data_IF_571579828437
#
_entry.id   IF_571579828437
#
_cell.length_a   1.000
_cell.length_b   1.000
_cell.length_c   1.000
_cell.angle_alpha   90.00
_cell.angle_beta   90.00
_cell.angle_gamma   90.00
#
_symmetry.space_group_name_H-M   'P 1'
#
loop_
_entity.id
_entity.type
_entity.pdbx_description
1 polymer ?
#
# COMPACT_ATOMS: atom_id res chain seq x y z
N UNK A 1 4.57 -26.84 38.20
CA UNK A 1 5.60 -25.11 37.55
C UNK A 1 5.39 -25.06 35.97
N UNK A 2 4.48 -23.89 36.06
CA UNK A 2 4.38 -23.32 34.50
C UNK A 2 5.34 -22.42 34.29
N UNK A 3 5.41 -22.73 33.04
CA UNK A 3 6.99 -22.05 32.12
C UNK A 3 5.67 -20.71 31.52
N UNK A 4 6.31 -19.86 32.83
CA UNK A 4 6.07 -18.35 31.89
C UNK A 4 7.08 -18.05 30.75
N UNK A 5 6.22 -18.51 29.64
CA UNK A 5 7.04 -18.26 28.11
C UNK A 5 7.05 -17.06 28.52
N UNK A 6 7.70 -16.24 28.93
CA UNK A 6 8.30 -14.71 28.91
C UNK A 6 8.18 -14.37 26.97
N UNK A 7 7.21 -13.67 26.89
CA UNK A 7 6.89 -13.58 25.09
C UNK A 7 7.98 -12.12 25.36
N UNK A 8 9.47 -12.43 25.38
CA UNK A 8 9.74 -11.49 24.21
C UNK A 8 9.34 -10.64 23.53
N UNK A 9 9.36 -9.27 23.72
CA UNK A 9 8.47 -7.97 23.03
C UNK A 9 9.47 -8.15 21.78
N UNK A 10 9.52 -8.99 20.90
CA UNK A 10 11.02 -8.66 19.71
C UNK A 10 10.80 -6.99 19.10
N UNK A 11 10.83 -5.80 19.92
CA UNK A 11 10.92 -4.30 19.16
C UNK A 11 11.61 -4.34 17.78
N UNK A 12 10.99 -5.42 16.79
CA UNK A 12 11.51 -4.83 15.24
C UNK A 12 10.91 -3.48 14.92
N UNK A 13 11.17 -2.83 13.91
CA UNK A 13 11.08 -1.97 13.58
C UNK A 13 9.33 -2.34 12.49
N UNK A 14 8.63 -1.78 13.11
CA UNK A 14 7.09 -2.56 12.28
C UNK A 14 7.65 -1.52 10.88
N UNK A 15 6.94 -2.03 9.82
CA UNK A 15 7.15 -1.35 8.34
C UNK A 15 6.02 -1.59 7.65
N UNK A 16 5.48 -0.73 6.82
CA UNK A 16 4.47 -0.26 6.06
C UNK A 16 5.10 -0.79 4.62
N UNK A 17 4.99 -1.15 3.96
CA UNK A 17 5.41 -1.53 2.55
C UNK A 17 4.52 -1.69 1.31
N UNK A 18 4.61 -0.40 0.61
CA UNK A 18 3.78 -0.47 -0.50
C UNK A 18 4.19 -0.48 -1.52
N UNK A 19 3.49 -1.79 -2.16
CA UNK A 19 3.63 -1.86 -3.81
C UNK A 19 2.81 -2.00 -5.11
N UNK A 20 3.09 -1.37 -6.05
CA UNK A 20 2.06 -1.74 -7.36
C UNK A 20 2.67 -2.80 -8.24
N UNK A 21 1.96 -3.12 -9.11
CA UNK A 21 1.88 -4.21 -10.03
C UNK A 21 0.94 -3.73 -11.31
N UNK A 22 1.83 -4.10 -12.74
CA UNK A 22 0.56 -2.90 -13.61
C UNK A 22 0.94 -4.48 -14.91
N UNK A 23 0.05 -4.47 -15.92
CA UNK A 23 -0.17 -5.20 -17.21
C UNK A 23 -0.54 -4.29 -17.86
N UNK A 24 0.53 -4.02 -19.27
CA UNK A 24 0.40 -3.55 -20.45
C UNK A 24 -0.94 -4.25 -21.22
N UNK A 25 -2.07 -3.66 -22.09
CA UNK A 25 -2.77 -4.16 -22.99
C UNK A 25 -2.54 -2.58 -24.13
N UNK A 26 -3.68 -3.64 -25.10
CA UNK A 26 -4.49 -2.36 -25.93
C UNK A 26 -5.79 -2.07 -26.30
N UNK A 27 -6.29 -0.64 -26.29
CA UNK A 27 -7.56 -0.67 -26.23
C UNK A 27 -7.85 -0.62 -27.26
N UNK A 28 -9.22 -0.29 -27.22
CA UNK A 28 -10.09 -0.38 -28.92
C UNK A 28 -9.26 0.42 -29.91
N UNK A 29 -8.97 1.17 -29.97
CA UNK A 29 -8.00 2.05 -30.98
C UNK A 29 -6.29 1.85 -31.09
N UNK A 30 -6.53 0.52 -30.35
CA UNK A 30 -4.94 0.12 -30.56
C UNK A 30 -3.68 0.98 -29.64
N UNK A 31 -4.38 2.51 -28.57
CA UNK A 31 -2.78 2.39 -27.97
C UNK A 31 -2.70 1.55 -26.67
N UNK A 32 -1.68 1.87 -26.48
CA UNK A 32 -0.56 0.58 -24.94
C UNK A 32 -1.94 1.32 -23.57
N UNK A 33 -2.52 0.85 -23.07
CA UNK A 33 -2.73 1.34 -21.79
C UNK A 33 -2.48 0.26 -20.54
N UNK A 34 -2.23 0.48 -19.60
CA UNK A 34 -2.38 -0.61 -18.45
C UNK A 34 -3.03 -0.76 -17.52
N UNK A 35 -3.40 -1.88 -16.83
CA UNK A 35 -3.88 -2.38 -15.75
C UNK A 35 -2.87 -2.53 -14.67
N UNK A 36 -3.60 -1.63 -13.66
CA UNK A 36 -2.61 -1.47 -12.70
C UNK A 36 -2.98 -2.14 -10.96
N UNK A 37 -2.64 -2.26 -10.09
CA UNK A 37 -2.77 -2.23 -8.83
C UNK A 37 -1.62 -1.81 -7.79
N UNK A 38 -2.24 -1.10 -6.88
CA UNK A 38 -1.38 -1.19 -5.32
C UNK A 38 -2.07 -1.13 -4.65
N UNK A 39 -1.14 -1.95 -3.47
CA UNK A 39 -1.66 -2.30 -2.25
C UNK A 39 -1.23 -2.11 -0.98
N UNK A 40 -0.74 -2.69 -0.17
CA UNK A 40 -0.10 -2.49 1.56
C UNK A 40 0.03 -4.13 1.68
N UNK A 41 1.80 -4.25 2.41
CA UNK A 41 2.00 -5.64 3.01
C UNK A 41 2.60 -4.74 4.48
N UNK A 42 2.52 -5.72 5.51
CA UNK A 42 3.08 -5.48 6.88
C UNK A 42 4.04 -5.91 7.28
N UNK A 43 5.15 -5.65 7.99
CA UNK A 43 6.26 -6.28 8.66
C UNK A 43 6.23 -6.20 10.33
N UNK A 44 5.44 -6.33 11.29
CA UNK A 44 4.74 -7.87 11.38
C UNK A 44 3.53 -7.87 10.03
N UNK A 45 3.29 -9.18 9.91
CA UNK A 45 2.07 -9.46 8.96
C UNK A 45 0.72 -8.85 9.96
N UNK A 46 0.85 -8.76 11.18
CA UNK A 46 -0.23 -8.91 11.93
C UNK A 46 -0.34 -7.23 12.16
N UNK A 47 0.56 -6.36 12.16
CA UNK A 47 0.23 -5.02 12.18
C UNK A 47 -0.65 -4.41 11.07
N UNK A 48 -1.05 -5.42 10.13
CA UNK A 48 -2.60 -5.17 9.00
C UNK A 48 -3.72 -4.78 10.23
N UNK A 49 -3.78 -5.85 11.29
CA UNK A 49 -4.80 -5.62 12.15
C UNK A 49 -5.03 -4.04 12.48
N UNK A 50 -4.02 -3.43 12.51
CA UNK A 50 -4.18 -2.07 13.20
C UNK A 50 -4.61 -0.75 12.04
N UNK A 51 -4.59 -1.31 11.32
CA UNK A 51 -5.41 -0.28 10.29
C UNK A 51 -6.29 -0.33 9.56
N UNK A 52 -7.24 0.61 9.95
CA UNK A 52 -8.40 0.87 9.64
C UNK A 52 -8.93 0.98 8.67
N UNK A 53 -8.51 1.92 7.25
CA UNK A 53 -8.35 2.05 6.12
C UNK A 53 -7.17 2.56 5.23
N UNK A 54 -7.21 2.52 4.23
CA UNK A 54 -6.17 3.59 3.52
C UNK A 54 -7.13 4.52 2.54
N UNK A 55 -6.79 5.54 2.43
CA UNK A 55 -7.17 7.03 1.53
C UNK A 55 -5.80 7.08 0.98
N UNK A 56 -6.72 6.88 -1.06
CA UNK A 56 -5.40 6.74 -1.64
C UNK A 56 -6.15 8.28 -2.42
N UNK A 57 -5.20 9.09 -2.67
CA UNK A 57 -5.38 10.54 -3.60
C UNK A 57 -4.03 10.20 -5.11
N UNK A 58 -5.44 10.13 -5.69
CA UNK A 58 -5.62 9.54 -7.54
C UNK A 58 -4.58 11.32 -7.93
N UNK A 59 -4.06 10.99 -8.88
CA UNK A 59 -4.10 11.86 -9.94
C UNK A 59 -5.32 13.04 -10.14
N UNK A 60 -4.60 14.56 -10.49
CA UNK A 60 -6.07 15.61 -10.50
C UNK A 60 -6.65 15.60 -11.64
N UNK A 61 -6.43 14.11 -12.74
CA UNK A 61 -7.12 14.24 -14.24
C UNK A 61 -8.21 12.76 -14.03
N UNK A 62 -8.21 11.61 -12.81
CA UNK A 62 -9.17 11.36 -12.19
C UNK A 62 -10.28 11.95 -11.79
N UNK A 63 -11.59 11.52 -12.30
CA UNK A 63 -13.11 12.13 -11.79
C UNK A 63 -12.79 11.82 -10.42
N UNK A 64 -12.99 10.83 -9.57
CA UNK A 64 -12.91 10.57 -8.58
C UNK A 64 -11.11 10.54 -7.60
N UNK A 65 -10.92 11.25 -7.05
CA UNK A 65 -9.77 11.64 -6.77
C UNK A 65 -9.12 11.25 -5.27
N UNK A 66 -9.59 10.91 -4.53
CA UNK A 66 -9.89 10.32 -2.52
C UNK A 66 -11.02 9.11 -2.97
N UNK A 67 -10.01 7.87 -2.80
CA UNK A 67 -10.87 6.65 -2.76
C UNK A 67 -10.40 5.80 -1.08
N UNK A 68 -11.74 5.73 -0.15
CA UNK A 68 -10.98 4.66 0.38
C UNK A 68 -11.20 3.69 0.70
N UNK A 69 -10.47 2.66 1.06
CA UNK A 69 -10.39 1.37 0.98
C UNK A 69 -10.16 0.91 2.47
N UNK A 70 -10.95 -0.44 3.11
CA UNK A 70 -11.25 -1.02 3.89
C UNK A 70 -11.35 -2.22 4.32
N UNK A 71 -11.15 -2.89 3.15
CA UNK A 71 -11.14 -4.39 2.99
C UNK A 71 -8.74 -4.70 3.42
N UNK A 72 -9.14 -4.94 4.38
CA UNK A 72 -7.86 -5.43 4.88
C UNK A 72 -6.80 -6.93 4.55
N UNK A 73 -8.01 -7.73 3.92
CA UNK A 73 -7.63 -8.90 3.51
C UNK A 73 -7.05 -9.10 1.96
N UNK A 74 -7.27 -8.06 1.34
CA UNK A 74 -6.57 -7.09 0.01
C UNK A 74 -5.48 -6.72 0.35
N UNK A 75 -5.11 -6.61 1.47
CA UNK A 75 -3.98 -5.32 1.29
C UNK A 75 -4.42 -3.98 0.99
N UNK A 76 -5.68 -3.23 1.78
CA UNK A 76 -6.23 -2.46 0.96
C UNK A 76 -6.32 -2.13 -0.32
N UNK A 77 -6.14 -3.16 -1.48
CA UNK A 77 -5.75 -3.33 -2.82
C UNK A 77 -6.82 -2.43 -3.22
N UNK A 78 -6.39 -1.25 -4.07
CA UNK A 78 -7.36 -0.38 -5.47
C UNK A 78 -6.38 -0.93 -7.13
N UNK A 79 -7.30 -0.79 -7.58
CA UNK A 79 -7.16 -1.59 -9.19
C UNK A 79 -7.66 0.05 -9.71
N UNK A 80 -6.86 0.12 -11.02
CA UNK A 80 -7.82 0.92 -12.39
C UNK A 80 -6.80 0.88 -13.34
N UNK A 81 -7.25 1.73 -14.80
CA UNK A 81 -6.54 1.73 -15.92
C UNK A 81 -6.10 3.08 -15.90
N UNK A 82 -5.29 3.22 -16.86
CA UNK A 82 -4.37 4.11 -16.71
C UNK A 82 -3.23 4.22 -17.94
N UNK A 83 -2.65 5.47 -18.27
CA UNK A 83 -1.57 4.93 -19.67
C UNK A 83 -0.26 5.83 -19.00
N UNK A 84 -0.21 6.69 -17.63
CA UNK A 84 0.27 7.66 -17.04
C UNK A 84 0.87 6.87 -15.33
N UNK A 85 2.35 7.08 -15.38
CA UNK A 85 3.03 6.72 -14.26
C UNK A 85 2.69 8.30 -13.11
N UNK A 86 2.32 8.06 -11.58
CA UNK A 86 2.70 9.33 -11.37
C UNK A 86 2.85 8.93 -9.75
N UNK A 87 3.05 9.90 -8.76
CA UNK A 87 2.91 10.05 -7.14
C UNK A 87 1.79 9.60 -7.09
N UNK A 88 1.57 8.46 -6.44
CA UNK A 88 0.30 8.65 -5.65
C UNK A 88 0.31 8.92 -4.10
N UNK A 89 -0.38 9.53 -3.53
CA UNK A 89 0.15 9.45 -1.77
C UNK A 89 -1.48 8.76 -1.44
N UNK A 90 -0.88 8.19 -0.16
CA UNK A 90 -1.94 7.37 0.61
C UNK A 90 -2.03 7.88 1.78
N UNK A 91 -3.06 7.93 2.79
CA UNK A 91 -3.03 8.28 4.17
C UNK A 91 -3.97 7.20 4.66
N UNK A 92 -2.49 6.42 5.42
CA UNK A 92 -2.79 4.85 5.92
C UNK A 92 -3.47 5.38 7.63
N UNK A 93 -4.34 5.48 7.75
CA UNK A 93 -5.63 5.46 9.25
C UNK A 93 -5.61 4.26 10.06
N UNK A 94 -5.43 4.26 10.79
CA UNK A 94 -5.07 3.32 12.30
C UNK A 94 -6.41 3.56 12.78
N UNK A 95 -6.53 2.09 13.68
CA UNK A 95 -7.68 1.60 14.74
C UNK A 95 -8.32 3.18 15.56
N UNK A 96 -7.15 3.70 16.17
CA UNK A 96 -7.27 4.61 16.84
C UNK A 96 -7.27 5.84 16.38
N UNK A 97 -7.44 6.05 15.21
CA UNK A 97 -7.68 7.26 13.90
C UNK A 97 -6.43 8.12 13.80
N UNK A 98 -5.32 7.45 14.17
CA UNK A 98 -3.93 8.31 13.97
C UNK A 98 -3.50 7.91 12.22
N UNK A 99 -3.04 8.93 11.36
CA UNK A 99 -2.96 8.41 10.39
C UNK A 99 -1.07 8.95 9.82
N UNK A 100 -0.73 7.89 8.52
CA UNK A 100 0.50 8.54 7.78
C UNK A 100 0.80 8.21 6.80
N UNK A 101 1.04 9.39 6.03
CA UNK A 101 1.11 9.17 4.95
C UNK A 101 2.18 8.94 4.32
N UNK A 102 1.46 8.05 3.08
CA UNK A 102 2.91 7.69 2.26
C UNK A 102 2.82 8.30 0.70
N UNK A 103 3.90 8.14 0.29
CA UNK A 103 4.10 8.82 -0.91
C UNK A 103 4.56 7.37 -1.80
N UNK A 104 4.12 6.77 -2.93
CA UNK A 104 4.33 6.21 -3.63
C UNK A 104 4.70 6.17 -5.28
N UNK A 105 5.61 5.81 -5.77
CA UNK A 105 6.01 6.01 -6.97
C UNK A 105 5.55 5.05 -8.19
N UNK A 106 3.76 5.18 -8.57
CA UNK A 106 3.19 4.13 -9.34
C UNK A 106 3.45 4.14 -10.94
N UNK A 107 4.80 2.98 -10.95
CA UNK A 107 5.32 2.28 -12.46
C UNK A 107 4.17 1.59 -13.28
N UNK A 108 3.87 2.09 -14.21
CA UNK A 108 3.68 1.19 -15.28
C UNK A 108 4.37 -0.23 -16.19
N UNK A 109 5.87 -0.15 -15.65
CA UNK A 109 7.08 -0.69 -15.97
C UNK A 109 6.20 -2.29 -15.78
N UNK A 110 6.30 -2.91 -16.59
CA UNK A 110 6.05 -4.55 -16.53
C UNK A 110 6.99 -5.57 -17.10
N UNK A 111 7.96 -4.41 -16.94
CA UNK A 111 9.43 -5.25 -17.27
C UNK A 111 9.84 -6.46 -15.95
N UNK A 112 9.82 -7.80 -15.65
CA UNK A 112 10.27 -8.95 -15.10
C UNK A 112 11.71 -8.59 -14.76
N UNK A 113 12.60 -7.53 -14.74
CA UNK A 113 14.04 -7.41 -14.61
C UNK A 113 14.36 -6.41 -13.42
N UNK A 114 13.66 -5.77 -13.10
CA UNK A 114 13.91 -4.37 -12.13
C UNK A 114 13.07 -4.66 -10.55
N UNK A 115 13.44 -4.32 -9.36
CA UNK A 115 13.39 -4.23 -8.41
C UNK A 115 12.19 -3.70 -8.05
N UNK A 116 10.97 -4.77 -7.47
CA UNK A 116 9.45 -4.10 -7.33
C UNK A 116 9.41 -2.69 -6.54
N UNK A 117 8.96 -1.81 -7.38
CA UNK A 117 8.77 -0.44 -7.38
C UNK A 117 8.17 -0.70 -5.75
N UNK A 118 8.69 -0.87 -4.43
CA UNK A 118 8.27 -0.47 -3.09
C UNK A 118 8.92 0.43 -2.26
N UNK A 119 7.92 1.47 -1.39
CA UNK A 119 7.97 1.62 -0.11
C UNK A 119 7.82 1.62 0.63
N UNK A 120 9.26 1.60 1.63
CA UNK A 120 8.60 1.34 3.02
C UNK A 120 9.28 2.04 4.02
N UNK A 121 8.08 1.88 4.78
CA UNK A 121 7.56 3.07 5.56
C UNK A 121 8.55 2.49 7.32
N UNK A 122 8.79 2.88 7.94
CA UNK A 122 9.41 2.59 8.99
C UNK A 122 8.20 2.87 10.29
N UNK A 123 7.71 2.51 10.82
CA UNK A 123 6.99 3.07 12.35
C UNK A 123 7.64 2.42 13.72
N UNK A 124 7.15 3.56 14.20
CA UNK A 124 7.31 3.07 15.85
C UNK A 124 6.41 2.82 16.68
N UNK A 125 6.17 1.22 17.08
CA UNK A 125 5.83 0.29 17.90
C UNK A 125 4.92 1.33 18.84
N UNK A 126 5.67 1.90 19.91
CA UNK A 126 5.32 2.43 20.71
C UNK A 126 4.60 3.67 20.44
N UNK A 127 4.43 4.25 19.03
CA UNK A 127 3.37 5.17 18.91
C UNK A 127 1.95 4.35 19.03
N UNK A 128 1.89 2.84 18.24
CA UNK A 128 0.87 2.16 17.83
C UNK A 128 0.17 1.22 18.62
N UNK A 129 0.56 1.33 20.15
CA UNK A 129 0.23 0.95 21.32
C UNK A 129 -0.72 1.23 22.34
#
# INVERSE_FOLDING_TARGET
>A
MQLIKVMQCIKWPAKIIVRNTSKSYRNDIGERWFYWKIFIETEPPSLINQIQAVEYHLHPTFRVKDILITNKNTGFRLEAQGWGEFVIKMDVILNDNRSTTISHYLSLDDSAIKEKKETVKIVNVKEYS
#
